data_IF_831768404534
#
_entry.id   IF_831768404534
#
_cell.length_a   1.000
_cell.length_b   1.000
_cell.length_c   1.000
_cell.angle_alpha   90.00
_cell.angle_beta   90.00
_cell.angle_gamma   90.00
#
_symmetry.space_group_name_H-M   'P 1'
#
loop_
_entity.id
_entity.type
_entity.pdbx_description
1 polymer ?
#
# COMPACT_ATOMS: atom_id res chain seq x y z
N UNK A 1 28.31 -14.12 -47.13
CA UNK A 1 27.03 -14.53 -46.19
C UNK A 1 26.57 -13.10 -45.61
N UNK A 2 25.48 -12.99 -45.66
CA UNK A 2 24.83 -11.61 -44.42
C UNK A 2 23.63 -12.49 -43.92
N UNK A 3 23.84 -12.29 -42.62
CA UNK A 3 22.70 -12.72 -41.43
C UNK A 3 22.36 -11.98 -41.56
N UNK A 4 21.14 -12.43 -41.52
CA UNK A 4 19.77 -11.44 -41.52
C UNK A 4 18.95 -11.88 -40.58
N UNK A 5 19.35 -10.91 -39.49
CA UNK A 5 18.69 -11.19 -37.77
C UNK A 5 17.17 -11.19 -38.31
N UNK A 6 16.32 -12.11 -38.03
CA UNK A 6 14.91 -12.07 -37.55
C UNK A 6 14.96 -11.08 -36.05
N UNK A 7 14.46 -9.87 -36.10
CA UNK A 7 14.09 -9.23 -35.23
C UNK A 7 12.22 -9.50 -35.08
N UNK A 8 12.39 -10.52 -34.06
CA UNK A 8 10.42 -10.82 -33.31
C UNK A 8 9.88 -9.59 -33.28
N UNK A 9 9.09 -9.05 -33.69
CA UNK A 9 8.67 -7.87 -33.30
C UNK A 9 7.39 -8.41 -32.56
N UNK A 10 7.76 -8.62 -30.96
CA UNK A 10 6.66 -9.50 -30.22
C UNK A 10 5.36 -8.63 -30.19
N UNK A 11 4.20 -9.03 -30.77
CA UNK A 11 3.14 -8.05 -30.60
C UNK A 11 2.29 -8.44 -29.53
N UNK A 12 2.47 -7.58 -28.35
CA UNK A 12 1.56 -7.56 -26.99
C UNK A 12 0.52 -7.49 -27.29
N UNK A 13 -0.18 -8.65 -27.29
CA UNK A 13 -1.60 -9.02 -26.97
C UNK A 13 -1.77 -7.98 -25.60
N UNK A 14 -3.18 -6.75 -26.35
CA UNK A 14 -3.53 -6.14 -25.57
C UNK A 14 -4.87 -6.31 -24.46
N UNK A 15 -4.80 -7.56 -24.00
CA UNK A 15 -5.86 -8.44 -22.94
C UNK A 15 -4.58 -8.86 -21.77
N UNK A 16 -3.45 -8.78 -22.70
CA UNK A 16 -2.29 -8.70 -21.02
C UNK A 16 -1.26 -8.16 -20.78
N UNK A 17 -2.63 -7.16 -19.71
CA UNK A 17 -2.24 -5.85 -19.23
C UNK A 17 -1.07 -5.69 -18.08
N UNK A 18 -0.46 -6.63 -18.05
CA UNK A 18 0.76 -6.86 -16.87
C UNK A 18 1.98 -6.90 -18.03
N UNK A 19 1.58 -7.35 -19.51
CA UNK A 19 2.72 -7.38 -20.42
C UNK A 19 2.84 -5.75 -21.28
N UNK A 20 1.54 -4.98 -20.83
CA UNK A 20 0.90 -3.62 -21.40
C UNK A 20 2.05 -2.67 -20.42
N UNK A 21 1.95 -2.80 -19.26
CA UNK A 21 2.34 -2.21 -17.88
C UNK A 21 4.15 -2.44 -18.18
N UNK A 22 4.23 -3.60 -18.03
CA UNK A 22 5.94 -3.61 -18.19
C UNK A 22 6.96 -3.29 -19.10
N UNK A 23 5.60 -3.24 -20.51
CA UNK A 23 6.56 -2.52 -21.56
C UNK A 23 6.39 -0.85 -21.71
N UNK A 24 5.50 -0.33 -20.66
CA UNK A 24 5.25 0.66 -20.57
C UNK A 24 6.39 1.68 -19.32
N UNK A 25 6.69 0.68 -18.20
CA UNK A 25 6.57 1.46 -17.43
C UNK A 25 8.46 0.38 -16.46
N UNK A 26 8.77 -0.93 -16.91
CA UNK A 26 10.34 -0.81 -16.66
C UNK A 26 11.16 -0.27 -16.88
N UNK A 27 11.34 0.20 -18.21
CA UNK A 27 12.79 0.81 -18.32
C UNK A 27 12.69 2.05 -17.24
N UNK A 28 11.70 2.83 -17.31
CA UNK A 28 11.55 3.83 -15.99
C UNK A 28 11.61 3.43 -14.85
N UNK A 29 11.25 2.38 -14.87
CA UNK A 29 11.50 1.77 -12.86
C UNK A 29 12.87 1.44 -12.36
N UNK A 30 13.35 0.41 -13.86
CA UNK A 30 14.93 0.17 -13.83
C UNK A 30 16.19 1.49 -13.57
N UNK A 31 15.91 2.30 -14.49
CA UNK A 31 16.42 3.59 -14.09
C UNK A 31 16.45 4.13 -12.84
N UNK A 32 15.09 4.84 -12.37
CA UNK A 32 14.67 5.46 -11.06
C UNK A 32 15.14 4.97 -9.96
N UNK A 33 14.70 3.35 -9.75
CA UNK A 33 15.81 2.69 -8.80
C UNK A 33 17.14 2.41 -9.20
N UNK A 34 17.95 2.30 -9.92
CA UNK A 34 19.40 2.53 -10.29
C UNK A 34 19.69 3.86 -9.48
N UNK A 35 19.44 4.43 -10.28
CA UNK A 35 19.82 6.08 -9.86
C UNK A 35 20.20 6.96 -8.08
N UNK A 36 19.16 5.92 -7.06
CA UNK A 36 19.10 5.75 -5.93
C UNK A 36 19.86 4.54 -5.71
N UNK A 37 20.84 3.99 -6.12
CA UNK A 37 21.35 2.48 -5.58
C UNK A 37 20.37 1.47 -5.34
N UNK A 38 19.23 1.42 -6.16
CA UNK A 38 18.46 0.49 -5.82
C UNK A 38 18.28 -1.07 -7.36
N UNK A 39 18.02 -1.86 -7.03
CA UNK A 39 17.55 -2.96 -7.94
C UNK A 39 16.33 -3.19 -8.32
N UNK A 40 15.89 -3.37 -9.56
CA UNK A 40 14.84 -3.74 -9.91
C UNK A 40 15.06 -5.07 -10.81
N UNK A 41 13.84 -6.00 -9.93
CA UNK A 41 12.73 -5.74 -8.88
C UNK A 41 13.55 -5.47 -7.66
N UNK A 42 12.45 -4.61 -6.67
CA UNK A 42 12.90 -4.62 -5.30
C UNK A 42 12.71 -5.60 -4.71
N UNK A 43 13.58 -6.53 -3.63
CA UNK A 43 13.65 -7.50 -2.91
C UNK A 43 12.49 -7.64 -2.25
N UNK A 44 12.16 -6.31 -1.17
CA UNK A 44 10.83 -5.85 -0.16
C UNK A 44 10.39 -4.39 -0.82
N UNK A 45 9.08 -4.69 -0.61
CA UNK A 45 7.94 -3.03 -0.88
C UNK A 45 7.18 -3.00 0.61
N UNK A 46 7.21 -1.91 1.33
CA UNK A 46 6.40 -1.40 1.95
C UNK A 46 5.94 0.04 1.26
N UNK A 47 4.83 0.08 1.54
CA UNK A 47 3.12 0.89 1.45
C UNK A 47 2.56 1.43 2.39
N UNK A 48 2.66 2.82 2.39
CA UNK A 48 2.28 3.72 3.36
C UNK A 48 1.24 4.54 3.02
N UNK A 49 -0.35 4.54 3.23
CA UNK A 49 -1.29 5.47 3.10
C UNK A 49 -1.66 6.44 4.18
N UNK A 50 -1.62 7.50 3.50
CA UNK A 50 -1.94 8.66 4.62
C UNK A 50 -3.13 9.29 3.72
N UNK A 51 -4.28 8.86 4.56
CA UNK A 51 -5.79 9.43 4.00
C UNK A 51 -6.03 11.08 3.52
N UNK A 52 -5.56 11.86 5.17
CA UNK A 52 -5.75 13.38 5.07
C UNK A 52 -5.19 13.61 3.91
N UNK A 53 -3.77 13.03 3.46
CA UNK A 53 -2.75 14.13 2.42
C UNK A 53 -3.14 13.28 1.55
N UNK A 54 -4.32 12.30 1.50
CA UNK A 54 -4.40 11.70 -0.56
C UNK A 54 -2.97 11.27 -1.26
N UNK A 55 -2.08 10.61 -0.53
CA UNK A 55 -1.03 9.97 -0.40
C UNK A 55 -0.34 8.56 -0.25
N UNK A 56 0.15 7.96 -1.31
CA UNK A 56 0.69 6.29 -0.89
C UNK A 56 2.17 6.69 -1.12
N UNK A 57 2.61 6.31 0.14
CA UNK A 57 4.48 6.08 -0.60
C UNK A 57 4.63 4.75 -0.52
N UNK A 58 5.60 4.50 -1.36
CA UNK A 58 6.28 3.13 -1.83
C UNK A 58 7.66 3.61 -1.37
N UNK A 59 7.94 2.47 -0.36
CA UNK A 59 8.90 2.34 0.36
C UNK A 59 9.89 1.18 -0.08
N UNK A 60 11.43 0.81 -0.56
CA UNK A 60 11.70 -0.53 -0.92
C UNK A 60 13.00 -0.44 -0.26
N UNK A 61 13.34 -1.77 -0.05
CA UNK A 61 14.28 -2.46 0.48
C UNK A 61 15.62 -3.57 0.17
N UNK A 62 16.87 -3.57 -0.08
CA UNK A 62 17.31 -4.99 -0.36
C UNK A 62 16.43 -6.36 0.67
N UNK A 63 17.36 -7.14 0.23
CA UNK A 63 17.03 -8.55 1.02
C UNK A 63 16.76 -8.82 2.59
N UNK A 64 17.73 -7.40 3.04
CA UNK A 64 17.74 -7.53 4.54
C UNK A 64 18.39 -5.77 4.42
N UNK A 65 17.89 -5.29 5.85
CA UNK A 65 18.05 -3.65 5.98
C UNK A 65 17.04 -2.72 5.66
N UNK A 66 17.19 -1.44 6.24
CA UNK A 66 16.44 -0.64 6.33
C UNK A 66 15.74 -0.34 4.83
N UNK A 67 14.42 -0.03 4.72
CA UNK A 67 13.59 0.80 3.73
C UNK A 67 13.97 2.15 3.10
N UNK A 68 13.80 2.48 1.78
CA UNK A 68 13.86 3.60 1.43
C UNK A 68 13.05 4.24 0.81
N UNK A 69 12.54 5.18 0.97
CA UNK A 69 11.55 5.99 0.01
C UNK A 69 11.60 5.70 -1.48
N UNK A 70 11.04 4.91 -2.42
CA UNK A 70 11.23 5.26 -3.80
C UNK A 70 9.92 6.37 -4.59
N UNK A 71 9.26 6.54 -3.72
CA UNK A 71 8.38 7.11 -4.73
C UNK A 71 6.69 7.49 -3.73
N UNK A 72 6.33 8.95 -3.93
CA UNK A 72 4.83 9.39 -3.48
C UNK A 72 3.97 9.29 -4.67
N UNK A 73 2.85 8.63 -4.51
CA UNK A 73 1.99 8.40 -5.34
C UNK A 73 0.64 9.41 -4.98
N UNK A 74 -0.18 10.14 -5.99
CA UNK A 74 -1.07 10.56 -5.41
C UNK A 74 -2.00 10.09 -5.06
N UNK A 75 -3.27 9.85 -4.34
CA UNK A 75 -4.56 9.10 -4.44
C UNK A 75 -5.67 9.93 -5.38
N UNK A 76 -5.77 9.57 -6.35
CA UNK A 76 -7.01 10.25 -7.49
C UNK A 76 -8.20 9.68 -6.52
N UNK A 77 -8.75 8.78 -5.77
CA UNK A 77 -10.01 9.02 -4.94
C UNK A 77 -9.81 8.24 -3.28
N UNK A 78 -10.71 8.40 -2.73
CA UNK A 78 -10.62 8.28 -1.31
C UNK A 78 -11.96 8.66 -1.01
N UNK A 79 -12.88 7.69 -0.23
CA UNK A 79 -13.67 7.78 0.31
C UNK A 79 -13.84 7.73 1.61
N UNK A 80 -14.76 8.35 2.31
CA UNK A 80 -15.11 8.58 4.11
C UNK A 80 -14.43 9.70 4.44
N UNK A 81 -14.10 10.07 5.86
CA UNK A 81 -13.90 10.83 6.67
C UNK A 81 -12.53 9.91 7.20
N UNK A 82 -11.68 10.72 8.43
CA UNK A 82 -11.01 10.02 9.00
C UNK A 82 -11.32 9.04 10.17
N UNK A 83 -10.68 7.97 10.49
CA UNK A 83 -11.47 6.88 11.43
C UNK A 83 -11.36 5.11 10.69
N UNK A 84 -11.64 4.00 11.22
CA UNK A 84 -11.15 3.13 10.99
C UNK A 84 -12.54 2.55 10.12
N UNK A 85 -12.69 1.84 9.42
CA UNK A 85 -13.92 0.66 8.84
C UNK A 85 -14.49 0.34 9.59
N UNK A 86 -15.97 0.14 9.86
CA UNK A 86 -16.31 -0.44 11.12
C UNK A 86 -17.30 -1.56 10.45
N UNK A 87 -18.30 -1.16 9.24
CA UNK A 87 -19.17 -2.20 8.56
C UNK A 87 -19.49 -2.05 6.95
N UNK A 88 -20.00 -2.56 6.18
CA UNK A 88 -19.90 -2.95 4.69
C UNK A 88 -20.99 -1.70 4.48
N UNK A 89 -21.01 -1.12 3.29
CA UNK A 89 -21.82 0.38 2.90
C UNK A 89 -21.29 1.57 3.65
N UNK A 90 -19.97 1.24 4.95
CA UNK A 90 -19.60 2.82 5.06
C UNK A 90 -19.10 3.64 4.50
N UNK A 91 -18.78 3.63 3.20
CA UNK A 91 -17.83 3.84 1.89
C UNK A 91 -16.89 4.38 3.26
N UNK A 92 -16.01 3.81 3.72
CA UNK A 92 -14.73 4.49 4.54
C UNK A 92 -13.59 3.32 3.77
N UNK A 93 -12.78 4.00 3.38
CA UNK A 93 -11.09 3.60 3.84
C UNK A 93 -10.79 2.58 4.63
N UNK A 94 -10.24 1.81 4.86
CA UNK A 94 -9.56 1.76 7.01
C UNK A 94 -8.81 2.03 6.60
N UNK A 95 -8.60 1.94 7.85
CA UNK A 95 -7.06 2.54 8.82
C UNK A 95 -6.29 1.26 9.92
N UNK A 96 -5.22 0.81 9.62
CA UNK A 96 -4.72 0.20 10.02
C UNK A 96 -3.60 -0.78 9.23
N UNK A 97 -3.38 -1.88 9.94
CA UNK A 97 -2.18 -2.61 9.10
C UNK A 97 -2.31 -3.84 8.57
N UNK A 98 -2.09 -3.98 7.37
CA UNK A 98 -2.83 -4.82 6.09
C UNK A 98 -1.46 -5.70 5.45
N UNK A 99 -1.54 -6.49 4.64
CA UNK A 99 -0.75 -6.94 3.71
C UNK A 99 -1.87 -7.61 2.75
N UNK A 100 -0.82 -7.21 1.25
CA UNK A 100 -1.34 -7.68 -0.24
C UNK A 100 -1.58 -9.01 0.03
N UNK A 101 -3.29 -9.47 0.09
CA UNK A 101 -3.44 -10.86 -0.03
C UNK A 101 -3.71 -11.69 -1.37
N UNK A 102 -3.45 -10.79 -2.39
CA UNK A 102 -3.32 -10.66 -3.88
C UNK A 102 -3.32 -9.99 -5.01
N UNK A 103 -2.56 -10.17 -6.12
CA UNK A 103 -2.39 -9.54 -7.40
C UNK A 103 -3.30 -10.03 -8.78
N UNK A 104 -4.48 -9.29 -8.67
CA UNK A 104 -5.44 -9.21 -9.72
C UNK A 104 -5.14 -8.40 -11.13
N UNK A 105 -4.39 -9.31 -12.12
CA UNK A 105 -4.28 -8.55 -13.30
C UNK A 105 -5.26 -8.53 -14.32
N UNK A 106 -6.68 -8.44 -13.95
CA UNK A 106 -8.01 -8.60 -14.33
C UNK A 106 -9.04 -7.60 -13.41
N UNK A 107 -8.29 -6.51 -12.83
CA UNK A 107 -8.97 -5.75 -12.50
C UNK A 107 -10.05 -4.75 -12.60
N UNK A 108 -11.13 -4.75 -12.34
CA UNK A 108 -12.65 -4.07 -13.12
C UNK A 108 -11.65 -2.31 -13.37
N UNK A 109 -10.45 -1.93 -12.86
CA UNK A 109 -10.27 -1.09 -12.56
C UNK A 109 -8.40 -0.39 -13.32
N UNK A 110 -8.27 -1.39 -14.31
CA UNK A 110 -6.84 -1.75 -14.71
C UNK A 110 -6.28 -3.27 -14.44
N UNK A 111 -5.66 -2.67 -13.01
CA UNK A 111 -4.56 -3.68 -12.24
C UNK A 111 -5.00 -3.34 -9.95
N UNK A 112 -4.89 -4.50 -9.54
CA UNK A 112 -5.26 -4.10 -8.31
C UNK A 112 -4.17 -5.30 -7.64
N UNK A 113 -4.22 -4.44 -6.68
CA UNK A 113 -3.62 -5.22 -5.12
C UNK A 113 -4.96 -5.58 -4.20
N UNK A 114 -5.40 -6.34 -3.76
CA UNK A 114 -6.32 -6.60 -2.58
C UNK A 114 -5.28 -6.76 -1.62
N UNK A 115 -6.30 -6.36 -0.27
CA UNK A 115 -5.98 -6.02 0.60
C UNK A 115 -6.16 -7.29 1.95
N UNK A 116 -5.37 -7.97 2.72
CA UNK A 116 -6.43 -8.66 3.69
C UNK A 116 -7.65 -7.80 4.46
N UNK A 117 -7.89 -6.94 4.59
CA UNK A 117 -9.17 -6.47 5.19
C UNK A 117 -10.28 -7.15 4.81
N UNK A 118 -11.17 -7.81 5.99
CA UNK A 118 -11.26 -7.23 7.01
C UNK A 118 -9.95 -8.27 8.33
N UNK A 119 -8.99 -8.00 8.74
CA UNK A 119 -8.17 -8.37 9.70
C UNK A 119 -8.65 -8.52 10.65
N UNK A 120 -7.77 -9.52 11.84
CA UNK A 120 -8.68 -9.60 12.94
C UNK A 120 -8.52 -8.71 14.59
N UNK A 121 -8.21 -7.33 13.45
CA UNK A 121 -8.17 -6.42 14.56
C UNK A 121 -10.04 -5.86 14.15
N UNK A 122 -10.21 -5.95 12.91
CA UNK A 122 -10.66 -5.19 11.94
C UNK A 122 -12.55 -5.91 12.21
N UNK A 123 -12.12 -7.38 12.37
CA UNK A 123 -13.58 -8.01 13.13
C UNK A 123 -13.56 -8.09 14.19
N UNK A 124 -13.06 -7.73 15.23
CA UNK A 124 -13.07 -7.56 16.56
C UNK A 124 -13.71 -6.23 16.88
N UNK A 125 -13.77 -5.15 15.89
CA UNK A 125 -14.09 -3.84 15.88
C UNK A 125 -15.02 -3.51 15.28
N UNK A 126 -15.67 -4.62 14.27
CA UNK A 126 -17.14 -4.59 13.45
C UNK A 126 -18.31 -3.90 14.08
N UNK A 127 -18.95 -3.06 13.86
CA UNK A 127 -20.67 -2.24 14.35
C UNK A 127 -21.61 -3.05 13.19
N UNK A 128 -21.19 -4.15 13.05
CA UNK A 128 -21.84 -5.47 11.98
C UNK A 128 -21.03 -6.06 10.91
N UNK A 129 -21.40 -6.59 9.95
CA UNK A 129 -20.43 -7.22 9.00
C UNK A 129 -19.64 -6.14 8.46
N UNK A 130 -18.28 -6.37 8.48
CA UNK A 130 -16.86 -5.53 8.14
C UNK A 130 -16.99 -5.18 7.04
N UNK A 131 -17.71 -5.87 5.81
CA UNK A 131 -17.32 -5.86 4.63
C UNK A 131 -15.75 -6.69 3.95
N UNK A 132 -15.90 -6.73 2.80
CA UNK A 132 -14.82 -7.02 2.50
C UNK A 132 -14.22 -6.62 1.11
N UNK A 133 -13.18 -6.75 0.17
CA UNK A 133 -13.07 -6.24 -0.85
C UNK A 133 -12.03 -4.67 -1.05
N UNK A 134 -11.07 -4.18 0.12
CA UNK A 134 -10.36 -3.39 -0.17
C UNK A 134 -9.34 -3.44 -1.12
N UNK A 135 -8.93 -2.51 -2.35
CA UNK A 135 -8.21 -2.96 -3.19
C UNK A 135 -7.39 -1.58 -3.16
N UNK A 136 -5.96 -1.71 -3.25
CA UNK A 136 -5.58 -0.28 -4.12
C UNK A 136 -5.27 -0.85 -5.91
N UNK A 137 -5.81 -0.01 -6.51
CA UNK A 137 -5.95 0.25 -7.84
C UNK A 137 -6.19 1.11 -8.66
N UNK A 138 -6.07 1.03 -10.29
CA UNK A 138 -6.38 1.78 -11.19
C UNK A 138 -7.79 2.60 -11.14
N UNK A 139 -7.61 3.28 -11.90
CA UNK A 139 -8.58 4.37 -12.21
C UNK A 139 -8.96 5.17 -11.32
N UNK A 140 -10.04 6.19 -10.80
CA UNK A 140 -10.04 7.80 -10.52
C UNK A 140 -11.93 7.79 -9.59
N UNK A 141 -12.09 6.31 -9.54
CA UNK A 141 -13.65 6.07 -8.80
C UNK A 141 -13.55 5.15 -7.31
N UNK A 142 -13.99 5.32 -6.23
CA UNK A 142 -13.60 4.60 -4.85
C UNK A 142 -14.72 4.69 -4.21
N UNK A 143 -14.94 3.70 -3.36
CA UNK A 143 -16.09 3.27 -2.35
C UNK A 143 -15.64 2.22 -1.68
N UNK A 144 -14.37 3.01 -1.01
CA UNK A 144 -13.92 2.37 -0.05
C UNK A 144 -12.30 1.98 -0.37
N UNK A 145 -11.94 1.64 -1.30
CA UNK A 145 -10.38 1.97 -1.93
C UNK A 145 -9.37 2.45 -1.94
N UNK A 146 -8.19 2.41 -2.51
CA UNK A 146 -7.36 3.97 -2.83
C UNK A 146 -7.39 3.38 -4.44
N UNK A 147 -8.19 4.35 -5.12
CA UNK A 147 -7.93 4.85 -6.55
C UNK A 147 -6.61 5.32 -6.80
N UNK A 148 -5.36 4.78 -7.73
CA UNK A 148 -4.23 5.51 -8.01
C UNK A 148 -3.96 6.08 -9.11
N UNK A 149 -5.25 5.87 -10.45
CA UNK A 149 -5.02 5.79 -11.31
C UNK A 149 -4.39 5.42 -12.19
N UNK A 150 -4.17 4.87 -13.56
CA UNK A 150 -3.88 3.97 -14.76
C UNK A 150 -2.61 4.04 -14.48
N UNK A 151 -1.72 5.28 -14.35
CA UNK A 151 -0.34 5.36 -14.72
C UNK A 151 0.29 4.70 -13.52
N UNK A 152 -0.14 5.10 -12.22
CA UNK A 152 0.24 4.86 -10.93
C UNK A 152 -0.10 3.42 -10.65
N UNK A 153 -0.75 3.03 -11.18
CA UNK A 153 -1.16 1.37 -10.42
C UNK A 153 0.24 0.63 -11.37
N UNK A 154 0.33 1.17 -12.52
CA UNK A 154 1.03 0.14 -13.33
C UNK A 154 2.05 -0.41 -12.64
N UNK A 155 2.66 0.95 -12.15
CA UNK A 155 4.00 1.30 -11.33
C UNK A 155 3.81 0.28 -9.82
N UNK A 156 3.15 0.59 -9.01
CA UNK A 156 2.62 -0.26 -7.40
C UNK A 156 2.85 -1.93 -8.00
N UNK A 157 1.64 -2.42 -9.29
CA UNK A 157 1.91 -3.27 -9.29
C UNK A 157 2.92 -4.25 -10.13
N UNK A 158 3.41 -3.68 -10.49
CA UNK A 158 5.14 -4.54 -10.92
C UNK A 158 5.47 -4.49 -10.32
N UNK A 159 6.23 -3.48 -9.09
CA UNK A 159 6.90 -3.37 -8.49
C UNK A 159 6.49 -4.62 -7.39
N UNK A 160 5.23 -4.30 -6.87
CA UNK A 160 4.47 -5.88 -5.81
C UNK A 160 4.62 -6.93 -6.49
N UNK A 161 4.53 -7.12 -8.24
CA UNK A 161 4.92 -8.22 -8.18
C UNK A 161 6.17 -8.87 -8.26
N UNK A 162 7.08 -8.18 -8.01
CA UNK A 162 8.85 -8.53 -8.16
C UNK A 162 8.93 -8.49 -6.64
N UNK A 163 8.47 -8.49 -5.95
CA UNK A 163 8.98 -8.27 -4.80
C UNK A 163 8.20 -9.18 -3.90
N UNK A 164 9.13 -9.76 -2.87
CA UNK A 164 8.47 -11.08 -1.79
C UNK A 164 7.92 -10.82 -0.86
N UNK A 165 6.91 -11.33 -0.80
CA UNK A 165 6.11 -11.40 0.45
C UNK A 165 6.52 -11.71 1.48
N UNK A 166 5.44 -11.41 2.98
CA UNK A 166 4.71 -10.26 2.60
C UNK A 166 4.52 -8.73 2.48
N UNK A 167 3.88 -8.45 1.66
CA UNK A 167 4.03 -7.29 0.97
C UNK A 167 3.16 -6.33 2.25
N UNK A 168 3.75 -5.54 3.12
CA UNK A 168 3.05 -4.82 4.08
C UNK A 168 2.30 -3.69 3.77
N UNK A 169 1.19 -3.15 3.95
CA UNK A 169 0.54 -1.76 4.08
C UNK A 169 -0.59 -1.62 5.06
N UNK A 170 0.32 -0.03 5.89
CA UNK A 170 0.24 0.41 6.54
C UNK A 170 -0.89 1.76 5.97
N UNK A 171 -2.00 1.64 6.65
CA UNK A 171 -3.28 3.31 6.12
C UNK A 171 -2.99 3.83 7.86
N UNK A 172 -2.80 5.56 7.34
CA UNK A 172 -2.94 5.84 8.31
C UNK A 172 -4.11 7.35 8.36
N UNK A 173 -4.46 7.79 8.93
CA UNK A 173 -5.22 9.04 8.73
C UNK A 173 -4.72 10.17 8.46
N UNK A 174 -3.58 10.23 8.70
CA UNK A 174 -2.75 11.46 8.36
C UNK A 174 -0.95 11.06 8.71
N UNK A 175 0.04 11.73 8.20
CA UNK A 175 1.06 11.92 8.70
C UNK A 175 0.97 12.10 10.42
N UNK A 176 1.74 11.05 11.49
CA UNK A 176 1.48 10.87 12.39
C UNK A 176 2.44 12.24 13.48
N UNK A 177 3.06 12.69 13.33
CA UNK A 177 3.89 13.94 13.60
C UNK A 177 3.51 14.49 14.83
N UNK A 178 4.13 15.12 16.03
CA UNK A 178 4.05 15.71 17.04
C UNK A 178 2.44 16.73 16.99
N UNK A 179 2.82 17.86 15.58
CA UNK A 179 1.90 18.79 15.04
C UNK A 179 0.69 18.36 14.69
N UNK A 180 0.55 17.27 14.01
CA UNK A 180 -0.43 16.66 13.57
C UNK A 180 -1.47 16.15 14.60
N UNK A 181 -0.86 15.39 15.94
CA UNK A 181 -1.47 14.86 16.63
C UNK A 181 -2.25 15.28 17.51
N UNK A 182 -1.84 16.68 17.78
CA UNK A 182 -2.71 18.03 18.80
C UNK A 182 -3.95 17.62 18.31
N UNK A 183 -4.37 18.05 17.19
CA UNK A 183 -5.42 18.25 16.11
C UNK A 183 -6.31 16.82 16.10
N UNK A 184 -5.37 15.58 15.50
CA UNK A 184 -6.14 14.45 15.05
C UNK A 184 -6.55 13.72 16.42
N UNK A 185 -6.23 13.66 17.74
CA UNK A 185 -6.20 13.18 18.96
C UNK A 185 -7.70 14.07 19.27
N UNK A 186 -7.94 15.09 18.60
CA UNK A 186 -9.28 15.70 19.44
C UNK A 186 -10.63 15.59 18.33
N UNK A 187 -10.20 14.68 16.97
CA UNK A 187 -11.39 14.43 16.06
C UNK A 187 -12.25 13.18 16.14
N UNK A 188 -11.48 12.13 16.73
CA UNK A 188 -11.99 10.95 16.99
C UNK A 188 -12.65 10.93 18.33
N UNK A 189 -13.63 9.59 18.84
CA UNK A 189 -14.12 9.10 20.10
C UNK A 189 -12.99 8.55 20.71
N UNK A 190 -12.91 8.41 22.06
CA UNK A 190 -12.11 7.09 23.03
C UNK A 190 -11.43 6.18 22.30
N UNK A 191 -12.11 5.59 21.46
CA UNK A 191 -11.66 3.89 21.26
C UNK A 191 -10.75 4.40 19.78
N UNK A 192 -11.29 5.30 19.08
CA UNK A 192 -10.74 5.77 18.02
C UNK A 192 -9.47 6.90 17.98
N UNK A 193 -9.39 7.27 18.98
CA UNK A 193 -8.36 7.84 19.66
C UNK A 193 -7.22 6.91 20.06
N UNK A 194 -7.44 5.95 20.95
CA UNK A 194 -7.03 5.12 21.48
C UNK A 194 -5.93 4.41 20.43
N UNK A 195 -6.63 3.62 19.61
CA UNK A 195 -6.53 3.14 17.94
C UNK A 195 -5.37 4.18 17.25
N UNK A 196 -5.64 5.42 16.94
CA UNK A 196 -4.34 6.21 16.28
C UNK A 196 -3.53 6.13 17.25
N UNK A 197 -3.11 6.14 18.32
CA UNK A 197 -2.21 6.03 19.65
C UNK A 197 -1.21 5.18 19.08
N UNK A 198 -1.95 3.98 19.01
CA UNK A 198 -0.91 2.82 18.57
C UNK A 198 -0.54 2.67 16.92
N UNK A 199 -1.04 3.22 16.14
CA UNK A 199 -0.86 3.55 15.04
C UNK A 199 0.70 4.38 15.10
N UNK A 200 0.04 5.82 15.44
CA UNK A 200 1.72 6.74 15.54
C UNK A 200 2.69 6.07 16.17
N UNK A 201 2.38 5.12 17.22
CA UNK A 201 3.31 4.43 17.80
C UNK A 201 4.39 3.96 16.33
N UNK A 202 3.57 3.15 15.78
CA UNK A 202 4.26 2.40 14.83
C UNK A 202 4.51 3.19 13.23
N UNK A 203 3.88 4.24 13.46
CA UNK A 203 4.39 4.92 12.12
C UNK A 203 5.75 6.00 12.59
N UNK A 204 5.69 6.51 13.87
CA UNK A 204 7.49 7.31 14.53
C UNK A 204 8.36 6.56 14.70
N UNK A 205 7.95 4.72 14.48
CA UNK A 205 9.08 3.63 14.91
C UNK A 205 9.54 3.13 13.47
N UNK A 206 8.65 3.67 12.66
CA UNK A 206 8.94 3.63 11.31
C UNK A 206 9.70 4.63 10.38
N UNK A 207 9.51 5.83 11.13
CA UNK A 207 10.30 7.12 10.60
C UNK A 207 11.43 7.33 11.21
N UNK A 208 11.98 6.80 12.42
CA UNK A 208 13.07 7.09 13.37
C UNK A 208 14.29 5.61 12.80
N UNK A 209 13.61 4.48 12.26
CA UNK A 209 14.25 3.35 11.65
C UNK A 209 14.69 2.74 10.12
N UNK A 210 13.18 3.23 9.86
CA UNK A 210 12.99 2.79 8.70
C UNK A 210 13.32 1.15 8.47
N UNK A 211 12.96 0.56 9.57
CA UNK A 211 12.10 -0.92 9.58
C UNK A 211 10.92 -0.88 10.34
N UNK A 212 9.89 -1.81 8.96
CA UNK A 212 8.66 -1.90 9.22
C UNK A 212 8.54 -2.85 10.76
N UNK A 213 7.07 -2.11 11.51
CA UNK A 213 7.27 -2.64 12.80
C UNK A 213 6.49 -4.15 12.52
N UNK A 214 6.46 -4.88 13.91
CA UNK A 214 5.78 -6.43 13.58
C UNK A 214 4.52 -5.88 14.65
N UNK A 215 3.45 -6.62 14.27
CA UNK A 215 2.53 -6.60 15.52
C UNK A 215 1.94 -7.73 15.58
N UNK A 216 1.00 -8.25 16.46
CA UNK A 216 0.14 -9.12 16.74
C UNK A 216 -1.40 -8.46 16.86
N UNK A 217 -2.24 -8.87 16.88
CA UNK A 217 -3.83 -8.75 17.44
C UNK A 217 -3.70 -9.48 18.85
N UNK A 218 -3.66 -9.12 19.98
CA UNK A 218 -4.37 -9.66 20.89
C UNK A 218 -5.70 -9.49 21.43
N UNK A 219 -6.56 -10.01 21.89
CA UNK A 219 -8.05 -9.21 22.68
C UNK A 219 -8.41 -8.43 21.73
N UNK A 220 -8.32 -8.52 20.40
CA UNK A 220 -8.82 -7.74 19.52
C UNK A 220 -7.80 -6.30 19.33
N UNK A 221 -6.90 -5.86 20.36
CA UNK A 221 -5.96 -4.74 19.89
C UNK A 221 -4.24 -5.23 19.21
N UNK A 222 -3.82 -3.77 17.73
CA UNK A 222 -2.48 -4.22 17.78
C UNK A 222 -1.84 -3.95 19.16
N UNK A 223 -0.79 -5.04 19.05
CA UNK A 223 0.58 -5.36 20.31
C UNK A 223 1.33 -4.73 19.48
N UNK A 224 2.47 -3.99 19.83
CA UNK A 224 3.82 -4.21 18.81
C UNK A 224 5.04 -5.60 19.44
N UNK A 225 5.04 -5.99 18.73
CA UNK A 225 6.25 -7.13 18.83
C UNK A 225 7.82 -6.72 18.75
N UNK A 226 8.13 -5.62 18.24
CA UNK A 226 9.72 -4.99 17.97
C UNK A 226 9.65 -4.86 16.34
N UNK A 227 10.69 -4.45 16.05
CA UNK A 227 11.24 -4.05 14.34
C UNK A 227 11.60 -5.19 13.24
N UNK A 228 11.38 -5.31 12.02
CA UNK A 228 11.66 -6.35 11.04
C UNK A 228 13.44 -6.16 10.86
N UNK A 229 14.46 -6.60 11.33
CA UNK A 229 16.02 -6.58 11.33
C UNK A 229 16.37 -7.69 11.19
N UNK A 230 15.79 -8.44 10.49
CA UNK A 230 16.93 -9.79 10.31
C UNK A 230 16.78 -9.69 9.00
#
# INVERSE_FOLDING_TARGET
>A
MTFLGLVAIAILRSDDRVAVARHAKEAVLRRDLKARGLIYPPSRIYLRGLKRERRLELWVAPSRGPFRLFKTYAVQALSGALGPKRREGDLQVPEGFYTVAGLNPRSRFLLSLRLNYPNARDRAHASGPPGFDIFIHGNCVSAGCLAMGDDAIQEIYLLSAGARPPIRVDLYPTRMTDQNWGWLAGQGDPETTRFWSILRHSYLSFDRTHLVPKFKVVRGEYVLTGSSGS
#
